data_IF_314571427336
#
_entry.id   IF_314571427336
#
_cell.length_a   1.000
_cell.length_b   1.000
_cell.length_c   1.000
_cell.angle_alpha   90.00
_cell.angle_beta   90.00
_cell.angle_gamma   90.00
#
_symmetry.space_group_name_H-M   'P 1'
#
loop_
_entity.id
_entity.type
_entity.pdbx_description
1 polymer ?
#
# COMPACT_ATOMS: atom_id res chain seq x y z
N UNK A 1 22.06 6.02 -11.73
CA UNK A 1 22.19 5.79 -10.66
C UNK A 1 20.84 6.26 -9.88
N UNK A 2 19.92 5.75 -9.38
CA UNK A 2 18.64 5.83 -8.99
C UNK A 2 18.54 5.13 -7.60
N UNK A 3 18.24 5.98 -6.27
CA UNK A 3 18.55 5.42 -4.90
C UNK A 3 16.80 5.49 -5.12
N UNK A 4 16.35 3.94 -4.52
CA UNK A 4 15.06 3.98 -4.20
C UNK A 4 15.14 4.43 -2.53
N UNK A 5 14.00 5.15 -2.15
CA UNK A 5 13.24 5.64 -0.84
C UNK A 5 13.55 3.92 0.24
N UNK A 6 13.19 4.33 1.60
CA UNK A 6 13.14 3.15 2.62
C UNK A 6 11.83 2.60 1.94
N UNK A 7 11.49 1.08 2.33
CA UNK A 7 10.77 0.66 1.88
C UNK A 7 10.67 -1.35 2.00
N UNK A 8 9.28 -1.20 2.66
CA UNK A 8 9.13 -2.86 2.94
C UNK A 8 8.59 -3.93 1.63
N UNK A 9 8.83 -4.82 1.23
CA UNK A 9 7.99 -5.46 0.33
C UNK A 9 7.24 -6.35 1.08
N UNK A 10 5.73 -5.96 0.89
CA UNK A 10 4.75 -7.00 1.00
C UNK A 10 4.23 -8.35 0.07
N UNK A 11 3.52 -9.18 0.37
CA UNK A 11 3.50 -10.05 -0.72
C UNK A 11 1.84 -11.42 0.30
N UNK A 12 1.18 -10.86 0.23
CA UNK A 12 -0.33 -10.43 1.05
C UNK A 12 -1.33 -11.88 -0.13
N UNK A 13 -2.01 -13.24 0.39
CA UNK A 13 -2.57 -13.93 -0.12
C UNK A 13 -4.28 -13.41 1.03
N UNK A 14 -5.27 -13.32 0.35
CA UNK A 14 -6.82 -12.96 0.68
C UNK A 14 -7.58 -14.60 0.39
N UNK A 15 -8.99 -13.93 0.91
CA UNK A 15 -9.73 -15.54 1.35
C UNK A 15 -9.98 -15.94 -0.32
N UNK A 16 -9.11 -15.37 -1.75
CA UNK A 16 -9.84 -16.01 -3.17
C UNK A 16 -8.24 -15.54 -3.73
N UNK A 17 -8.15 -16.39 -5.30
CA UNK A 17 -7.02 -16.12 -5.10
C UNK A 17 -7.06 -14.97 -6.53
N UNK A 18 -7.73 -14.23 -6.99
CA UNK A 18 -8.16 -13.01 -7.26
C UNK A 18 -7.92 -11.86 -6.39
N UNK A 19 -7.32 -11.88 -5.04
CA UNK A 19 -6.92 -11.07 -4.14
C UNK A 19 -5.50 -11.46 -3.76
N UNK A 20 -4.70 -11.97 -4.63
CA UNK A 20 -3.15 -11.75 -4.47
C UNK A 20 -2.87 -10.63 -4.95
N UNK A 21 -1.84 -9.96 -3.66
CA UNK A 21 -1.65 -8.58 -3.92
C UNK A 21 0.03 -8.82 -3.45
N UNK A 22 1.35 -7.96 -4.26
CA UNK A 22 2.29 -7.40 -4.25
C UNK A 22 2.33 -6.49 -4.28
N UNK A 23 3.13 -5.57 -3.18
CA UNK A 23 3.37 -4.20 -2.82
C UNK A 23 4.29 -3.94 -2.23
N UNK A 24 5.18 -2.53 -2.17
CA UNK A 24 5.68 -1.95 -1.42
C UNK A 24 5.33 -0.89 -0.67
N UNK A 25 5.56 -1.05 0.81
CA UNK A 25 5.22 0.32 1.98
C UNK A 25 6.42 1.22 1.77
N UNK A 26 6.38 2.62 1.81
CA UNK A 26 7.19 3.56 1.81
C UNK A 26 7.23 4.67 3.11
N UNK A 27 7.42 5.18 3.93
CA UNK A 27 8.09 5.52 5.50
C UNK A 27 7.50 6.87 4.69
N UNK A 28 6.63 7.64 5.74
CA UNK A 28 6.13 9.03 5.98
C UNK A 28 7.73 9.98 5.87
N UNK A 29 7.64 10.82 5.58
CA UNK A 29 8.66 12.54 5.04
C UNK A 29 10.29 11.83 4.57
N UNK A 30 9.88 10.16 3.57
CA UNK A 30 11.57 10.26 2.86
C UNK A 30 11.61 11.02 1.65
N UNK A 31 12.33 11.88 1.71
CA UNK A 31 12.51 12.87 0.67
C UNK A 31 12.74 12.15 -0.60
N UNK A 32 13.47 10.89 -0.68
CA UNK A 32 13.98 9.90 -2.13
C UNK A 32 12.45 9.39 -2.55
N UNK A 33 11.32 9.79 -2.12
CA UNK A 33 9.66 9.74 -2.76
C UNK A 33 9.57 10.23 -4.24
N UNK A 34 10.28 11.59 -3.82
CA UNK A 34 10.27 12.60 -4.85
C UNK A 34 10.64 12.48 -6.25
N UNK A 35 11.82 11.22 -6.11
CA UNK A 35 12.90 10.92 -7.37
C UNK A 35 12.67 9.09 -7.48
N UNK A 36 11.30 8.77 -7.02
CA UNK A 36 11.29 7.39 -7.47
C UNK A 36 10.49 7.04 -8.45
N UNK A 37 11.09 6.18 -9.76
CA UNK A 37 10.26 6.15 -10.63
C UNK A 37 8.46 5.10 -9.97
N UNK A 38 9.52 4.42 -9.32
CA UNK A 38 7.82 3.23 -8.80
C UNK A 38 6.86 4.08 -7.85
N UNK A 39 7.45 4.73 -7.00
CA UNK A 39 6.12 5.65 -6.69
C UNK A 39 5.90 6.30 -7.54
N UNK A 40 6.99 7.35 -8.41
CA UNK A 40 5.53 8.18 -9.46
C UNK A 40 5.02 7.40 -10.08
N UNK A 41 5.23 6.37 -11.04
CA UNK A 41 5.25 5.72 -11.94
C UNK A 41 3.15 5.48 -11.41
N UNK A 42 2.88 5.09 -10.62
CA UNK A 42 1.84 5.40 -10.10
C UNK A 42 0.42 6.31 -10.65
N UNK A 43 -0.54 6.29 -11.40
CA UNK A 43 -1.15 7.14 -12.30
C UNK A 43 -1.96 8.08 -11.22
N UNK A 44 -2.86 6.70 -10.12
CA UNK A 44 -3.71 7.42 -9.18
C UNK A 44 -2.80 7.79 -8.32
N UNK A 45 -2.77 9.32 -7.78
CA UNK A 45 -2.02 10.03 -6.77
C UNK A 45 -2.54 9.87 -5.61
N UNK A 46 -3.85 9.37 -5.31
CA UNK A 46 -4.43 8.73 -3.88
C UNK A 46 -4.17 7.27 -3.79
N UNK A 47 -3.98 6.70 -4.79
CA UNK A 47 -3.54 5.52 -5.02
C UNK A 47 -1.92 4.99 -4.46
N UNK A 48 -1.04 5.93 -5.26
CA UNK A 48 0.71 6.48 -4.88
C UNK A 48 0.62 6.64 -2.67
N UNK A 49 -0.36 7.60 -2.58
CA UNK A 49 -0.03 8.07 -1.21
C UNK A 49 -0.31 7.33 -0.33
N UNK A 50 -1.28 6.29 -0.50
CA UNK A 50 -1.97 4.97 0.44
C UNK A 50 -0.92 3.75 0.21
N UNK A 51 0.42 3.82 -0.22
CA UNK A 51 1.22 3.42 0.28
C UNK A 51 2.58 3.90 1.08
N UNK A 52 2.38 5.10 1.47
CA UNK A 52 3.15 5.81 2.05
C UNK A 52 2.67 5.48 4.19
N UNK A 53 2.93 4.54 4.84
CA UNK A 53 2.86 4.86 5.88
C UNK A 53 3.40 6.30 6.63
N UNK A 54 2.24 6.37 7.85
CA UNK A 54 2.17 7.39 8.45
C UNK A 54 3.09 7.19 9.99
N UNK A 55 3.29 7.97 10.63
CA UNK A 55 3.93 7.46 12.10
C UNK A 55 2.84 7.69 12.95
N UNK A 56 3.16 6.56 13.75
CA UNK A 56 1.80 6.55 14.57
C UNK A 56 2.54 6.39 16.07
N UNK A 57 2.64 7.50 16.60
CA UNK A 57 3.15 8.21 17.98
C UNK A 57 1.98 7.58 19.27
N UNK A 58 1.11 6.84 18.88
CA UNK A 58 -0.24 5.97 19.83
C UNK A 58 0.36 4.72 20.03
N UNK A 59 1.40 3.77 18.71
CA UNK A 59 1.71 2.63 18.88
C UNK A 59 2.94 2.53 19.27
N UNK A 60 3.98 3.35 19.25
CA UNK A 60 4.48 3.66 19.60
C UNK A 60 5.14 3.01 21.57
N UNK A 61 6.39 2.03 21.67
CA UNK A 61 6.94 1.57 22.79
C UNK A 61 8.08 2.77 23.49
N UNK A 62 7.62 3.54 24.53
CA UNK A 62 8.38 4.59 24.93
C UNK A 62 9.71 3.46 25.37
N UNK A 63 10.82 4.42 25.03
CA UNK A 63 12.54 4.09 25.24
C UNK A 63 13.02 3.19 24.52
N UNK A 64 11.74 2.53 23.67
CA UNK A 64 12.12 1.34 22.95
C UNK A 64 12.07 1.53 21.19
N UNK A 65 10.89 1.59 20.91
CA UNK A 65 10.64 1.62 19.37
C UNK A 65 9.56 2.17 18.85
N UNK A 66 9.78 3.23 17.31
CA UNK A 66 8.68 4.03 16.93
C UNK A 66 8.01 3.01 15.77
N UNK A 67 6.52 3.33 15.72
CA UNK A 67 5.65 2.79 15.14
C UNK A 67 4.72 3.23 14.23
N UNK A 68 4.74 2.40 12.69
CA UNK A 68 4.22 3.23 11.72
C UNK A 68 3.11 2.03 11.50
N UNK A 69 2.05 2.63 10.79
CA UNK A 69 0.50 2.08 10.40
C UNK A 69 0.69 2.07 9.18
N UNK A 70 0.54 0.98 8.52
CA UNK A 70 0.04 0.37 7.19
C UNK A 70 -1.46 -0.45 6.80
N UNK A 71 -2.24 0.61 6.41
CA UNK A 71 -3.42 -0.13 6.54
C UNK A 71 -3.55 -1.22 4.77
N UNK A 72 -4.05 -2.12 4.49
CA UNK A 72 -4.06 -2.43 3.16
C UNK A 72 -5.24 -3.39 3.09
N UNK A 73 -5.76 -2.93 1.62
CA UNK A 73 -7.00 -3.28 1.66
C UNK A 73 -7.21 -3.67 0.12
N UNK A 74 -7.76 -4.97 0.37
CA UNK A 74 -7.69 -6.46 -1.02
C UNK A 74 -9.32 -5.97 -1.25
N UNK A 75 -9.41 -6.55 -2.37
CA UNK A 75 -10.76 -6.52 -3.62
C UNK A 75 -11.66 -7.32 -2.43
N UNK A 76 -12.84 -6.45 -2.59
CA UNK A 76 -13.69 -7.11 -2.31
C UNK A 76 -14.54 -8.46 -2.03
N UNK A 77 -14.77 -9.33 -1.47
CA UNK A 77 -15.36 -10.94 -1.58
C UNK A 77 -17.15 -10.92 -2.33
N UNK A 78 -17.64 -9.45 -2.12
CA UNK A 78 -19.17 -9.70 -2.66
C UNK A 78 -19.21 -9.11 -3.79
N UNK A 79 -19.03 -9.42 -5.09
CA UNK A 79 -19.73 -8.76 -6.57
C UNK A 79 -20.65 -10.02 -6.99
N UNK A 80 -22.32 -9.41 -7.10
CA UNK A 80 -22.81 -10.25 -8.28
C UNK A 80 -22.69 -11.01 -9.35
N UNK A 81 -22.24 -11.24 -9.74
CA UNK A 81 -21.93 -11.71 -10.98
C UNK A 81 -22.94 -12.10 -11.93
N UNK A 82 -23.62 -11.01 -13.03
CA UNK A 82 -24.38 -10.88 -13.70
C UNK A 82 -23.89 -11.83 -15.70
N UNK A 83 -24.30 -12.77 -16.20
CA UNK A 83 -23.54 -13.10 -18.00
C UNK A 83 -23.80 -11.62 -18.54
N UNK A 84 -24.41 -10.66 -18.06
CA UNK A 84 -24.46 -9.96 -19.43
C UNK A 84 -24.11 -8.40 -18.89
N UNK A 85 -23.27 -8.15 -17.71
CA UNK A 85 -23.11 -6.61 -17.59
C UNK A 85 -21.39 -6.91 -16.82
N UNK A 86 -20.49 -5.68 -17.51
CA UNK A 86 -19.49 -6.04 -16.54
C UNK A 86 -18.83 -5.54 -15.25
N UNK A 87 -19.87 -4.68 -14.61
CA UNK A 87 -19.80 -4.46 -13.60
C UNK A 87 -21.07 -5.10 -12.59
N UNK A 88 -20.67 -5.21 -11.29
CA UNK A 88 -21.30 -4.98 -10.16
C UNK A 88 -20.60 -4.60 -8.76
N UNK A 89 -20.43 -4.20 -8.35
CA UNK A 89 -20.41 -3.30 -7.34
C UNK A 89 -19.47 -4.53 -5.75
#
# INVERSE_FOLDING_TARGET
NSWRPAHIHFSIFGSGFVQRLITQLYFEGDPLLTYDPMFNGIPDKEAAQSLVAPLDMNAQVELDTLAYRFNIVLRGSRSTLFENKLQGN
#
